data_IF_958628448994
#
_entry.id   IF_958628448994
#
_cell.length_a   1.000
_cell.length_b   1.000
_cell.length_c   1.000
_cell.angle_alpha   90.00
_cell.angle_beta   90.00
_cell.angle_gamma   90.00
#
_symmetry.space_group_name_H-M   'P 1'
#
loop_
_entity.id
_entity.type
_entity.pdbx_description
1 polymer ?
#
# COMPACT_ATOMS: atom_id res chain seq x y z
N UNK A 1 -27.05 -16.57 -14.57
CA UNK A 1 -25.73 -15.90 -13.86
C UNK A 1 -25.67 -15.82 -12.48
N UNK A 2 -24.78 -15.48 -11.90
CA UNK A 2 -24.20 -15.93 -10.44
C UNK A 2 -23.67 -17.32 -10.76
N UNK A 3 -22.28 -17.32 -10.97
CA UNK A 3 -21.44 -18.82 -10.81
C UNK A 3 -20.75 -18.71 -9.34
N UNK A 4 -20.97 -18.71 -8.53
CA UNK A 4 -19.87 -18.83 -7.22
C UNK A 4 -19.12 -20.29 -7.24
N UNK A 5 -17.58 -20.55 -7.59
CA UNK A 5 -17.15 -21.34 -7.22
C UNK A 5 -16.82 -22.58 -7.63
N UNK A 6 -16.14 -23.33 -8.18
CA UNK A 6 -15.29 -24.70 -8.09
C UNK A 6 -13.91 -24.85 -7.34
N UNK A 7 -13.74 -24.86 -6.40
CA UNK A 7 -12.30 -25.23 -5.63
C UNK A 7 -12.83 -26.32 -6.03
N UNK A 8 -11.49 -26.93 -6.59
CA UNK A 8 -11.62 -28.70 -6.14
C UNK A 8 -10.45 -28.69 -5.01
N UNK A 9 -10.70 -29.52 -3.74
CA UNK A 9 -9.88 -30.06 -3.11
C UNK A 9 -10.31 -31.34 -2.75
N UNK A 10 -9.36 -31.81 -2.98
CA UNK A 10 -8.59 -33.40 -3.38
C UNK A 10 -7.49 -33.31 -2.17
N UNK A 11 -8.29 -34.54 -1.57
CA UNK A 11 -6.89 -34.30 -0.07
C UNK A 11 -6.17 -33.19 0.41
N UNK A 12 -6.49 -32.05 0.40
CA UNK A 12 -6.19 -30.55 1.20
C UNK A 12 -5.00 -29.90 0.00
N UNK A 13 -5.31 -30.23 -1.68
CA UNK A 13 -4.24 -29.48 -2.49
C UNK A 13 -5.28 -28.51 -3.76
N UNK A 14 -4.47 -27.37 -3.65
CA UNK A 14 -5.41 -26.97 -4.98
C UNK A 14 -4.94 -26.68 -6.64
N UNK A 15 -5.64 -27.20 -7.28
CA UNK A 15 -5.17 -27.23 -8.76
C UNK A 15 -6.32 -25.88 -9.56
N UNK A 16 -5.59 -25.75 -10.42
CA UNK A 16 -6.42 -25.44 -11.58
C UNK A 16 -6.94 -26.26 -13.04
N UNK A 17 -8.19 -26.53 -12.98
CA UNK A 17 -8.60 -27.28 -14.14
C UNK A 17 -8.59 -26.79 -15.69
N UNK A 18 -8.40 -26.00 -15.61
CA UNK A 18 -7.76 -25.03 -17.46
C UNK A 18 -6.76 -25.08 -17.84
N UNK A 19 -6.09 -25.96 -17.50
CA UNK A 19 -4.71 -25.75 -18.40
C UNK A 19 -3.64 -27.40 -19.08
N UNK A 20 -4.24 -27.24 -19.91
CA UNK A 20 -3.36 -28.40 -20.91
C UNK A 20 -2.07 -29.25 -20.05
N UNK A 21 -1.60 -28.51 -19.07
CA UNK A 21 -0.37 -29.06 -18.37
C UNK A 21 -0.90 -28.72 -16.79
N UNK A 22 -0.33 -29.79 -15.98
CA UNK A 22 -1.28 -29.39 -14.44
C UNK A 22 0.30 -29.09 -13.82
N UNK A 23 1.20 -28.39 -14.05
CA UNK A 23 2.27 -28.07 -13.15
C UNK A 23 2.26 -26.33 -13.77
N UNK A 24 1.20 -25.83 -13.38
CA UNK A 24 1.66 -24.23 -13.66
C UNK A 24 0.73 -23.63 -12.19
N UNK A 25 1.17 -23.28 -11.14
CA UNK A 25 0.83 -22.24 -10.43
C UNK A 25 -0.31 -21.04 -10.94
N UNK A 26 -0.89 -20.65 -9.99
CA UNK A 26 -1.63 -18.87 -10.42
C UNK A 26 -0.48 -18.20 -10.00
N UNK A 27 -0.71 -17.18 -10.92
CA UNK A 27 0.49 -16.23 -9.82
C UNK A 27 0.17 -15.60 -8.93
N UNK A 28 1.65 -15.16 -8.09
CA UNK A 28 1.40 -15.23 -6.36
C UNK A 28 1.25 -16.60 -5.92
N UNK A 29 1.70 -17.42 -6.48
CA UNK A 29 1.88 -19.03 -5.89
C UNK A 29 2.93 -19.97 -6.44
N UNK A 30 3.47 -20.87 -6.11
CA UNK A 30 4.59 -21.72 -6.19
C UNK A 30 4.69 -22.94 -6.08
N UNK A 31 5.17 -24.05 -7.30
CA UNK A 31 4.77 -25.65 -7.23
C UNK A 31 5.99 -25.54 -6.04
N UNK A 32 5.01 -26.86 -5.02
CA UNK A 32 5.87 -26.84 -3.53
C UNK A 32 6.86 -28.34 -4.57
N UNK A 33 7.42 -29.08 -3.74
CA UNK A 33 8.57 -29.72 -3.76
C UNK A 33 7.80 -31.27 -4.69
N UNK A 34 6.28 -31.50 -4.40
CA UNK A 34 5.77 -32.73 -4.68
C UNK A 34 5.18 -32.65 -6.02
N UNK A 35 5.35 -31.58 -6.75
CA UNK A 35 5.18 -31.50 -8.27
C UNK A 35 3.87 -30.88 -8.56
N UNK A 36 3.16 -30.88 -7.60
CA UNK A 36 1.43 -31.02 -7.78
C UNK A 36 1.22 -29.82 -6.78
N UNK A 37 1.15 -29.68 -5.94
CA UNK A 37 0.79 -28.71 -4.88
C UNK A 37 1.26 -27.08 -5.25
N UNK A 38 0.02 -26.37 -5.61
CA UNK A 38 0.57 -24.82 -5.21
C UNK A 38 0.41 -24.07 -4.54
N UNK A 39 1.50 -23.64 -3.60
CA UNK A 39 1.83 -23.08 -2.13
C UNK A 39 1.33 -21.30 -2.75
N UNK A 40 1.08 -20.43 -1.83
CA UNK A 40 1.00 -19.04 -1.61
C UNK A 40 2.46 -18.79 -1.63
N UNK A 41 3.15 -17.81 -2.25
CA UNK A 41 4.19 -16.84 -2.17
C UNK A 41 4.50 -15.98 -1.06
N UNK A 42 4.56 -16.22 -0.11
CA UNK A 42 4.54 -14.84 1.13
C UNK A 42 5.73 -14.45 0.47
N UNK A 43 5.47 -13.18 -0.29
CA UNK A 43 5.72 -12.11 -0.20
C UNK A 43 6.68 -11.25 0.89
N UNK A 44 5.85 -11.73 1.97
CA UNK A 44 6.68 -10.66 3.45
C UNK A 44 7.46 -11.25 4.25
N UNK A 45 7.96 -12.55 3.70
CA UNK A 45 8.80 -13.29 4.25
C UNK A 45 10.07 -12.45 3.82
N UNK A 46 10.41 -12.02 2.70
CA UNK A 46 11.27 -11.50 1.75
C UNK A 46 11.12 -9.66 2.18
N UNK A 47 11.95 -8.88 2.79
CA UNK A 47 11.81 -7.25 3.18
C UNK A 47 11.18 -7.06 3.86
N UNK A 48 9.92 -7.74 4.22
CA UNK A 48 8.75 -7.45 4.61
C UNK A 48 8.28 -6.83 3.10
N UNK A 49 7.92 -7.40 2.36
CA UNK A 49 7.36 -7.28 1.04
C UNK A 49 7.81 -5.49 0.27
N UNK A 50 8.67 -4.87 0.98
CA UNK A 50 9.06 -3.75 0.90
C UNK A 50 7.91 -2.77 1.72
N UNK A 51 6.89 -3.31 2.57
CA UNK A 51 6.67 -2.41 3.76
C UNK A 51 6.85 -1.45 4.02
N UNK A 52 6.82 -0.37 4.47
CA UNK A 52 7.39 0.68 5.69
C UNK A 52 7.36 0.40 7.18
N UNK A 53 6.32 -0.58 7.06
CA UNK A 53 5.88 -0.78 8.29
C UNK A 53 5.28 -2.08 8.52
N UNK A 54 3.82 -2.47 8.28
CA UNK A 54 3.65 -4.19 7.92
C UNK A 54 2.82 -4.84 7.43
N UNK A 55 3.70 -5.79 6.65
CA UNK A 55 3.35 -6.66 5.50
C UNK A 55 2.13 -7.78 5.98
N UNK A 56 1.25 -8.04 5.00
CA UNK A 56 0.48 -8.86 5.28
C UNK A 56 -0.06 -9.22 4.06
N UNK A 57 0.36 -11.11 4.60
CA UNK A 57 0.38 -12.07 3.50
C UNK A 57 -0.84 -12.28 3.10
N UNK A 58 -1.16 -12.40 1.41
CA UNK A 58 -2.96 -12.95 1.04
C UNK A 58 -2.75 -13.71 0.16
N UNK A 59 -3.95 -14.81 0.22
CA UNK A 59 -3.64 -15.55 -0.98
C UNK A 59 -3.37 -14.71 -2.63
N UNK A 60 -2.84 -15.13 -2.88
CA UNK A 60 -1.85 -14.78 -4.40
C UNK A 60 -1.40 -13.21 -4.54
N UNK A 61 -0.86 -12.60 -3.56
CA UNK A 61 -0.07 -11.50 -3.22
C UNK A 61 0.10 -11.38 -1.90
N UNK A 62 -0.17 -9.64 -1.78
CA UNK A 62 -0.17 -9.12 -0.29
C UNK A 62 -0.49 -7.75 -0.47
N UNK A 63 -0.25 -7.49 1.09
CA UNK A 63 -0.84 -5.87 1.25
C UNK A 63 0.42 -5.15 2.50
N UNK A 64 0.55 -3.66 2.26
CA UNK A 64 1.14 -3.23 3.31
C UNK A 64 -0.01 -2.64 4.76
N UNK A 65 -0.06 -2.82 5.93
CA UNK A 65 -0.85 -2.08 6.51
C UNK A 65 -0.11 -1.23 7.64
N UNK A 66 -0.97 -0.09 7.79
CA UNK A 66 -0.22 0.77 8.70
C UNK A 66 -0.58 0.99 9.68
N UNK A 67 0.18 1.46 11.73
CA UNK A 67 -0.22 1.33 12.29
C UNK A 67 -2.15 2.27 12.62
N UNK A 68 -2.79 2.71 13.37
CA UNK A 68 -3.63 2.93 13.75
C UNK A 68 -3.56 5.00 13.79
N UNK A 69 -2.51 5.02 14.05
CA UNK A 69 -2.32 6.76 13.43
C UNK A 69 -1.73 6.81 12.33
N UNK A 70 -1.68 6.94 11.21
CA UNK A 70 -0.90 6.32 9.64
C UNK A 70 -2.00 5.76 8.74
N UNK A 71 -1.66 6.19 7.96
CA UNK A 71 -2.22 5.72 6.20
C UNK A 71 -1.32 5.41 5.11
N UNK A 72 -1.57 4.68 4.55
CA UNK A 72 -0.92 3.77 3.82
C UNK A 72 -0.96 4.76 2.13
N UNK A 73 0.19 5.45 1.85
CA UNK A 73 0.50 6.32 0.93
C UNK A 73 -0.09 6.00 -0.74
N UNK A 74 0.06 6.60 -1.71
CA UNK A 74 -0.63 5.95 -3.09
C UNK A 74 0.34 5.10 -3.69
N UNK A 75 1.54 4.62 -3.39
CA UNK A 75 2.66 3.90 -3.57
C UNK A 75 2.29 2.38 -2.57
N UNK A 76 1.26 2.28 -2.02
CA UNK A 76 0.96 0.92 -1.14
C UNK A 76 2.05 0.28 -0.63
N UNK A 77 2.81 1.10 -0.04
CA UNK A 77 4.16 0.60 0.70
C UNK A 77 4.57 1.71 1.46
N UNK A 78 4.16 2.93 1.73
CA UNK A 78 4.25 3.84 2.45
C UNK A 78 3.89 3.78 3.13
N UNK A 79 3.91 4.43 4.84
CA UNK A 79 2.89 4.62 5.63
C UNK A 79 3.42 5.86 6.20
N UNK A 80 2.38 7.06 6.33
CA UNK A 80 2.27 8.22 6.57
C UNK A 80 1.06 8.76 7.18
N UNK A 81 1.55 10.08 8.13
CA UNK A 81 0.24 10.63 8.22
C UNK A 81 -0.20 11.78 7.10
N UNK A 82 -1.49 11.66 7.17
CA UNK A 82 -2.26 12.24 6.21
C UNK A 82 -2.02 13.87 7.12
N UNK A 83 -0.55 14.36 6.55
CA UNK A 83 -0.28 16.14 6.55
C UNK A 83 -1.27 16.80 6.08
N UNK A 84 -1.22 18.21 6.45
CA UNK A 84 -2.31 19.15 5.59
C UNK A 84 -1.00 19.07 3.82
N UNK A 85 0.45 19.09 4.13
CA UNK A 85 1.41 18.63 2.87
C UNK A 85 1.11 17.75 2.01
N UNK A 86 0.46 16.67 2.64
CA UNK A 86 0.24 15.55 1.97
C UNK A 86 -0.70 15.52 0.83
N UNK A 87 -1.84 16.44 1.03
CA UNK A 87 -3.06 16.74 0.01
C UNK A 87 -2.98 17.96 -0.77
N UNK A 88 -3.07 17.97 -2.01
CA UNK A 88 -2.71 18.76 -2.59
C UNK A 88 -1.76 19.78 -2.01
N UNK A 89 -0.33 19.35 -1.75
CA UNK A 89 0.59 20.34 -1.75
C UNK A 89 0.36 21.22 -0.37
N UNK A 90 -0.54 20.80 0.40
CA UNK A 90 -1.24 21.64 1.25
C UNK A 90 -2.01 22.97 0.71
N UNK A 91 -2.25 23.34 -0.44
CA UNK A 91 -2.96 24.69 -0.79
C UNK A 91 -1.41 25.50 -1.57
N UNK A 92 -0.43 25.26 -1.62
CA UNK A 92 1.06 25.81 -1.63
C UNK A 92 1.08 26.22 -3.27
N UNK A 93 1.54 26.94 -3.44
CA UNK A 93 2.13 27.16 -5.20
C UNK A 93 3.01 26.73 -5.19
N UNK A 94 3.97 26.40 -4.29
CA UNK A 94 5.99 26.08 -4.27
C UNK A 94 6.16 24.82 -3.66
N UNK A 95 6.22 25.31 -2.30
CA UNK A 95 7.09 23.69 -1.60
C UNK A 95 5.93 24.00 -0.26
N UNK A 96 5.61 22.72 0.40
CA UNK A 96 4.74 23.24 1.50
C UNK A 96 5.97 21.93 2.32
N UNK A 97 5.87 22.68 3.83
CA UNK A 97 6.49 21.98 4.51
C UNK A 97 5.69 22.23 5.75
N UNK A 98 5.50 20.88 6.45
CA UNK A 98 4.73 20.63 7.78
C UNK A 98 5.69 20.82 8.74
N UNK A 99 5.09 21.65 9.87
CA UNK A 99 5.92 21.48 11.41
C UNK A 99 5.92 20.17 11.40
N UNK A 100 6.82 19.91 12.49
CA UNK A 100 7.18 18.85 13.39
C UNK A 100 6.07 18.04 14.21
N UNK A 101 4.92 19.03 14.41
CA UNK A 101 3.67 18.22 15.40
C UNK A 101 2.25 18.30 14.72
N UNK A 102 2.71 18.75 12.88
CA UNK A 102 1.57 18.85 12.76
C UNK A 102 0.14 19.51 12.42
N UNK A 103 0.07 20.47 13.92
CA UNK A 103 -0.41 21.34 14.12
C UNK A 103 -0.80 22.53 12.99
N UNK A 104 0.16 22.69 12.54
CA UNK A 104 0.66 23.85 11.38
C UNK A 104 1.73 23.55 10.43
N UNK A 105 1.22 24.17 9.21
CA UNK A 105 2.18 23.81 8.10
C UNK A 105 2.60 25.32 7.30
N UNK A 106 3.44 25.45 6.18
CA UNK A 106 3.99 26.47 5.72
C UNK A 106 4.16 26.66 4.55
N UNK A 107 3.68 26.96 3.36
CA UNK A 107 4.06 27.53 2.50
C UNK A 107 5.74 28.01 1.89
N UNK A 108 6.68 27.20 1.33
CA UNK A 108 8.45 27.77 0.92
C UNK A 108 8.00 28.32 -0.59
N UNK A 109 8.50 29.34 -0.63
CA UNK A 109 8.61 30.06 -2.34
C UNK A 109 10.03 29.36 -2.43
N UNK A 110 10.34 28.96 -3.88
CA UNK A 110 11.45 28.75 -4.34
C UNK A 110 12.59 30.02 -4.58
N UNK A 111 13.58 29.66 -4.53
CA UNK A 111 14.65 31.07 -4.51
C UNK A 111 14.44 32.13 -5.95
N UNK A 112 14.28 31.13 -7.15
CA UNK A 112 14.05 31.86 -8.24
C UNK A 112 12.74 32.08 -8.53
N UNK A 113 11.36 32.40 -7.14
CA UNK A 113 10.19 32.38 -7.61
C UNK A 113 9.39 33.57 -7.05
N UNK A 114 9.19 34.46 -8.03
CA UNK A 114 8.29 35.53 -7.19
C UNK A 114 7.09 35.54 -6.38
N UNK A 115 7.41 35.00 -5.01
CA UNK A 115 6.07 34.48 -4.13
C UNK A 115 6.52 35.28 -2.78
N UNK A 116 5.74 35.84 -2.19
CA UNK A 116 6.08 36.77 -1.64
C UNK A 116 5.62 36.51 0.18
N UNK A 117 5.46 35.65 0.32
CA UNK A 117 5.01 35.35 1.72
C UNK A 117 5.63 33.89 2.07
N UNK A 118 6.02 33.97 3.26
CA UNK A 118 6.12 32.54 3.74
C UNK A 118 4.68 32.89 4.74
N UNK A 119 3.68 32.02 4.65
CA UNK A 119 2.65 32.06 5.37
C UNK A 119 2.21 30.34 6.08
N UNK A 120 1.91 30.97 7.47
CA UNK A 120 1.75 30.26 8.15
C UNK A 120 0.26 29.46 8.35
N UNK A 121 -0.56 28.41 7.49
CA UNK A 121 -1.35 27.94 7.78
C UNK A 121 -1.77 26.78 8.89
N UNK A 122 -3.23 26.85 9.27
CA UNK A 122 -3.64 26.04 10.74
C UNK A 122 -3.79 24.74 9.57
N UNK A 123 -3.09 23.84 10.04
CA UNK A 123 -3.78 22.33 9.96
C UNK A 123 -4.50 21.85 10.02
N UNK A 124 -5.76 21.80 9.19
CA UNK A 124 -6.92 20.65 9.02
C UNK A 124 -6.89 19.71 9.86
N UNK A 125 -7.26 19.80 11.24
CA UNK A 125 -7.80 19.66 12.18
C UNK A 125 -9.14 18.43 11.87
N UNK A 126 -9.47 18.68 10.89
CA UNK A 126 -10.62 18.23 10.44
C UNK A 126 -10.76 17.42 9.15
N UNK A 127 -9.83 15.80 9.38
CA UNK A 127 -10.29 14.78 8.68
C UNK A 127 -11.38 13.87 9.07
N UNK A 128 -11.43 13.77 9.90
CA UNK A 128 -12.63 12.45 10.60
C UNK A 128 -13.05 13.48 11.93
N UNK A 129 -14.47 13.60 10.89
CA UNK A 129 -15.91 13.48 11.52
C UNK A 129 -16.50 11.97 11.55
#
# INVERSE_FOLDING_TARGET
QIVHRIYVIMEGHVYHRNTTTMNKCWPGFELAGDGNTCSDIDECATANGGCSDRCVNTPGGFRCDCPSDLYLHSDGRTCGKVTSCSVDNGGCDHECEDDSHGEFYRCRCRSDSSCLKIEIMPGNRSMFG
#
